data_IF_756019904310
#
_entry.id   IF_756019904310
#
_cell.length_a   1.000
_cell.length_b   1.000
_cell.length_c   1.000
_cell.angle_alpha   90.00
_cell.angle_beta   90.00
_cell.angle_gamma   90.00
#
_symmetry.space_group_name_H-M   'P 1'
#
loop_
_entity.id
_entity.type
_entity.pdbx_description
1 polymer ?
#
# COMPACT_ATOMS: atom_id res chain seq x y z
N UNK A 1 -21.24 -60.29 4.46
CA UNK A 1 -19.86 -59.38 4.17
C UNK A 1 -20.45 -58.11 2.96
N UNK A 2 -20.36 -57.07 3.97
CA UNK A 2 -20.51 -56.10 3.73
C UNK A 2 -20.13 -54.26 4.72
N UNK A 3 -18.68 -55.11 5.07
CA UNK A 3 -17.77 -54.07 5.92
C UNK A 3 -16.52 -53.28 5.33
N UNK A 4 -15.69 -53.82 4.01
CA UNK A 4 -14.50 -53.32 3.85
C UNK A 4 -15.12 -52.38 2.93
N UNK A 5 -15.90 -52.02 2.38
CA UNK A 5 -16.03 -50.82 0.89
C UNK A 5 -16.20 -49.57 2.04
N UNK A 6 -16.24 -49.40 2.96
CA UNK A 6 -16.87 -47.94 3.77
C UNK A 6 -15.46 -47.27 4.35
N UNK A 7 -14.64 -48.40 4.60
CA UNK A 7 -13.11 -47.87 5.17
C UNK A 7 -12.36 -47.14 4.58
N UNK A 8 -12.35 -47.71 2.84
CA UNK A 8 -11.53 -46.82 2.04
C UNK A 8 -11.96 -45.67 1.49
N UNK A 9 -13.26 -45.41 1.92
CA UNK A 9 -13.92 -43.70 1.15
C UNK A 9 -13.39 -42.61 2.24
N UNK A 10 -12.95 -43.68 3.45
CA UNK A 10 -12.95 -42.18 4.64
C UNK A 10 -11.54 -41.57 4.78
N UNK A 11 -10.65 -42.15 3.84
CA UNK A 11 -9.06 -42.00 3.59
C UNK A 11 -8.73 -40.44 2.74
N UNK A 12 -9.95 -40.36 1.77
CA UNK A 12 -10.01 -38.84 0.81
C UNK A 12 -10.52 -37.58 1.13
N UNK A 13 -11.49 -37.94 2.76
CA UNK A 13 -11.55 -36.26 2.64
C UNK A 13 -11.58 -35.42 4.17
N UNK A 14 -10.63 -34.74 3.01
CA UNK A 14 -10.80 -32.98 3.91
C UNK A 14 -9.96 -33.05 4.90
N UNK A 15 -9.09 -31.65 4.73
CA UNK A 15 -8.64 -30.61 4.96
C UNK A 15 -7.42 -30.34 6.45
N UNK A 16 -6.52 -30.54 5.65
CA UNK A 16 -5.46 -29.73 5.84
C UNK A 16 -5.61 -28.57 5.42
N UNK A 17 -6.36 -27.76 6.24
CA UNK A 17 -7.08 -26.73 5.50
C UNK A 17 -5.40 -25.66 7.02
N UNK A 18 -4.03 -25.77 6.91
CA UNK A 18 -3.41 -25.40 6.84
C UNK A 18 -3.84 -23.88 5.65
N UNK A 19 -4.46 -22.98 6.36
CA UNK A 19 -4.32 -21.66 5.65
C UNK A 19 -3.27 -20.95 5.19
N UNK A 20 -2.74 -21.08 4.16
CA UNK A 20 -1.64 -20.53 3.16
C UNK A 20 -1.66 -19.25 3.36
N UNK A 21 -0.92 -18.87 4.41
CA UNK A 21 -0.81 -17.45 4.90
C UNK A 21 0.19 -17.11 3.86
N UNK A 22 -0.12 -16.65 2.88
CA UNK A 22 0.77 -15.98 1.32
C UNK A 22 1.92 -15.53 2.26
N UNK A 23 2.98 -15.55 1.83
CA UNK A 23 4.44 -15.20 2.83
C UNK A 23 4.40 -13.85 2.38
N UNK A 24 4.85 -12.81 3.22
CA UNK A 24 5.20 -11.24 3.09
C UNK A 24 5.27 -11.01 1.65
N UNK A 25 4.97 -9.64 0.54
CA UNK A 25 5.45 -9.73 -0.37
C UNK A 25 6.92 -9.42 -0.44
N UNK A 26 7.52 -10.33 -1.46
CA UNK A 26 9.03 -10.40 -1.65
C UNK A 26 9.19 -9.31 -2.70
N UNK A 27 10.48 -8.18 -2.05
CA UNK A 27 11.01 -7.64 -2.67
C UNK A 27 11.56 -7.71 -4.31
N UNK A 28 12.17 -9.11 -4.68
CA UNK A 28 12.76 -9.37 -5.85
C UNK A 28 11.45 -9.94 -6.57
N UNK A 29 10.38 -10.38 -6.11
CA UNK A 29 9.04 -10.41 -7.06
C UNK A 29 8.47 -9.37 -7.83
N UNK A 30 8.78 -7.96 -7.09
CA UNK A 30 8.27 -7.33 -7.50
C UNK A 30 9.29 -6.58 -8.43
N UNK A 31 11.06 -6.41 -8.41
CA UNK A 31 11.79 -6.14 -8.93
C UNK A 31 11.83 -6.69 -10.34
N UNK A 32 11.47 -8.32 -10.28
CA UNK A 32 11.61 -9.06 -11.56
C UNK A 32 10.43 -8.41 -12.64
N UNK A 33 9.27 -8.39 -11.84
CA UNK A 33 7.94 -8.31 -12.62
C UNK A 33 8.09 -6.74 -13.39
N UNK A 34 8.73 -5.61 -12.45
CA UNK A 34 8.88 -4.13 -13.16
C UNK A 34 9.93 -4.28 -13.92
N UNK A 35 10.87 -4.86 -14.16
CA UNK A 35 12.30 -5.17 -14.78
C UNK A 35 13.79 -4.06 -14.07
N UNK A 36 12.88 -3.34 -12.76
CA UNK A 36 13.93 -2.75 -12.17
C UNK A 36 13.43 -3.13 -11.04
N UNK A 37 14.80 -2.55 -10.05
CA UNK A 37 14.50 -2.46 -8.42
C UNK A 37 13.47 -1.17 -8.36
N UNK A 38 12.74 -1.03 -7.27
CA UNK A 38 12.24 0.20 -7.41
C UNK A 38 12.86 1.34 -5.79
N UNK A 39 12.68 2.52 -6.10
CA UNK A 39 13.68 2.98 -5.42
C UNK A 39 12.57 3.88 -4.98
N UNK A 40 12.35 3.52 -3.54
CA UNK A 40 11.43 3.97 -2.65
C UNK A 40 12.02 5.65 -2.44
N UNK A 41 13.37 5.90 -2.60
CA UNK A 41 13.69 7.39 -2.76
C UNK A 41 12.94 8.16 -2.68
N UNK A 42 13.17 7.75 -4.41
CA UNK A 42 12.39 8.87 -5.59
C UNK A 42 10.99 9.07 -5.15
N UNK A 43 10.12 8.13 -4.56
CA UNK A 43 9.14 8.25 -4.03
C UNK A 43 8.99 9.60 -3.21
N UNK A 44 9.19 9.85 -2.21
CA UNK A 44 9.60 10.82 -1.35
C UNK A 44 10.00 11.70 -1.61
N UNK A 45 11.44 12.14 -2.55
CA UNK A 45 12.11 13.00 -2.68
C UNK A 45 11.40 14.00 -3.91
N UNK A 46 10.55 13.73 -4.38
CA UNK A 46 9.82 14.87 -5.44
C UNK A 46 9.38 16.28 -4.31
N UNK A 47 9.44 17.48 -4.43
CA UNK A 47 8.66 18.08 -3.85
C UNK A 47 7.79 18.18 -3.59
N UNK A 48 6.74 17.70 -4.85
CA UNK A 48 5.13 17.91 -5.08
C UNK A 48 5.08 16.60 -5.00
N UNK A 49 4.87 15.37 -3.81
CA UNK A 49 4.72 14.49 -4.46
C UNK A 49 3.26 14.14 -4.25
N UNK A 50 2.24 13.93 -5.57
CA UNK A 50 0.98 13.80 -5.50
C UNK A 50 0.33 12.53 -5.82
N UNK A 51 0.26 11.80 -4.74
CA UNK A 51 -0.44 10.60 -4.89
C UNK A 51 -1.61 10.74 -3.91
N UNK A 52 -2.32 9.42 -4.22
CA UNK A 52 -3.73 9.77 -3.70
C UNK A 52 -3.78 8.06 -3.43
N UNK A 53 -4.48 7.50 -2.12
CA UNK A 53 -4.53 6.55 -1.73
C UNK A 53 -6.19 6.02 -1.67
N UNK A 54 -6.15 4.59 -2.58
CA UNK A 54 -7.05 4.43 -3.31
C UNK A 54 -7.76 3.19 -2.74
N UNK A 55 -7.10 2.77 -2.06
CA UNK A 55 -7.39 1.38 -1.16
C UNK A 55 -6.68 0.91 -0.87
N UNK A 56 -6.91 0.44 0.69
CA UNK A 56 -5.86 -0.61 1.84
C UNK A 56 -6.48 -1.88 2.01
N UNK A 57 -5.39 -2.93 2.37
CA UNK A 57 -5.73 -4.05 3.16
C UNK A 57 -6.43 -3.66 4.67
N UNK A 58 -7.39 -4.93 5.01
CA UNK A 58 -8.00 -4.64 5.99
C UNK A 58 -6.62 -4.79 7.59
N UNK A 59 -6.53 -3.42 7.90
CA UNK A 59 -4.80 -3.22 9.11
C UNK A 59 -5.44 -1.45 9.42
N UNK A 60 -4.85 -1.61 10.92
CA UNK A 60 -5.13 -0.34 12.16
C UNK A 60 -4.96 0.91 11.40
N UNK A 61 -5.81 1.55 10.36
CA UNK A 61 -6.19 2.61 9.53
C UNK A 61 -7.13 3.08 10.90
N UNK A 62 -7.00 3.33 12.25
CA UNK A 62 -7.95 3.27 12.80
C UNK A 62 -8.79 4.64 12.72
N UNK A 63 -8.49 5.84 12.08
CA UNK A 63 -9.14 6.42 11.44
C UNK A 63 -9.70 6.23 10.06
N UNK A 64 -10.93 7.16 10.07
CA UNK A 64 -11.49 7.39 8.71
C UNK A 64 -10.79 7.91 8.14
N UNK A 65 -9.56 7.88 7.64
CA UNK A 65 -8.75 8.59 6.19
C UNK A 65 -9.61 8.91 5.03
N UNK A 66 -11.07 9.34 4.48
CA UNK A 66 -11.57 9.38 3.24
C UNK A 66 -10.62 10.67 2.32
N UNK A 67 -10.33 9.68 1.29
CA UNK A 67 -9.80 10.74 0.42
C UNK A 67 -8.56 11.47 0.69
N UNK A 68 -7.61 10.34 1.08
CA UNK A 68 -6.27 10.64 1.53
C UNK A 68 -5.07 10.96 0.51
N UNK A 69 -4.98 12.08 0.82
CA UNK A 69 -3.86 12.34 -0.40
C UNK A 69 -2.32 13.48 -0.31
N UNK A 70 -1.37 13.08 -0.81
CA UNK A 70 -0.13 13.86 -0.61
C UNK A 70 -0.21 14.95 -0.82
N UNK A 71 0.30 16.21 -0.84
CA UNK A 71 0.84 17.21 -1.42
C UNK A 71 2.44 17.73 -1.66
N UNK A 72 2.74 17.75 -0.12
CA UNK A 72 4.23 18.01 -0.45
C UNK A 72 5.18 17.55 0.06
N UNK A 73 6.40 17.22 -0.27
CA UNK A 73 7.36 16.73 0.55
C UNK A 73 8.32 17.53 0.64
N UNK A 74 9.28 18.12 2.29
CA UNK A 74 10.09 18.73 2.27
C UNK A 74 11.33 18.37 3.03
N UNK A 75 12.35 18.54 2.82
CA UNK A 75 13.40 17.86 3.69
C UNK A 75 13.59 18.39 5.41
N UNK A 76 13.92 16.99 5.82
CA UNK A 76 14.04 17.01 7.32
C UNK A 76 15.43 17.97 7.23
N UNK A 77 15.27 18.77 8.13
CA UNK A 77 16.30 20.03 8.70
C UNK A 77 17.69 19.00 8.93
N UNK A 78 18.12 18.10 9.96
CA UNK A 78 18.74 17.41 10.54
C UNK A 78 19.73 16.30 10.05
N UNK A 79 18.41 15.47 8.87
CA UNK A 79 18.68 14.15 8.35
C UNK A 79 18.34 14.10 7.17
N UNK A 80 19.37 13.58 6.28
CA UNK A 80 19.24 14.28 4.77
C UNK A 80 18.66 12.77 4.05
N UNK A 81 18.14 11.47 4.76
CA UNK A 81 17.15 10.67 4.62
C UNK A 81 16.02 10.49 4.82
N UNK A 82 15.19 11.55 5.66
CA UNK A 82 14.39 11.75 5.84
C UNK A 82 13.35 13.11 5.39
N UNK A 83 11.98 13.07 5.00
CA UNK A 83 11.33 13.83 4.34
C UNK A 83 9.95 14.57 6.27
N UNK A 84 9.30 15.31 5.61
CA UNK A 84 8.12 15.70 6.52
C UNK A 84 7.66 15.77 4.91
N UNK A 85 6.39 14.80 4.60
CA UNK A 85 5.53 14.43 3.71
C UNK A 85 4.11 14.97 4.22
N UNK A 86 3.46 16.13 3.60
CA UNK A 86 2.06 16.76 4.28
C UNK A 86 0.90 16.38 3.48
N UNK A 87 0.18 15.89 4.34
CA UNK A 87 -1.14 14.71 3.29
C UNK A 87 -2.28 15.81 3.79
N UNK A 88 -3.12 15.61 2.71
CA UNK A 88 -4.74 15.98 3.25
C UNK A 88 -6.05 14.96 3.36
N UNK A 89 -7.15 14.72 4.03
CA UNK A 89 -7.78 13.73 4.29
C UNK A 89 -9.35 14.69 4.39
N UNK A 90 -10.68 13.94 3.60
CA UNK A 90 -11.54 14.57 4.61
C UNK A 90 -12.19 13.65 5.52
N UNK A 91 -12.70 14.71 6.60
CA UNK A 91 -13.13 14.16 7.82
C UNK A 91 -14.27 13.99 8.02
N UNK A 92 -15.16 13.56 9.26
CA UNK A 92 -16.44 13.26 9.04
C UNK A 92 -17.79 14.49 8.47
N UNK A 93 -16.90 15.91 8.94
CA UNK A 93 -17.77 16.88 8.09
C UNK A 93 -17.86 17.38 7.03
N UNK A 94 -17.08 16.52 5.83
CA UNK A 94 -16.64 16.84 4.35
C UNK A 94 -15.59 18.59 4.53
N UNK A 95 -14.80 18.44 5.77
CA UNK A 95 -13.85 19.91 5.73
C UNK A 95 -13.31 18.79 5.47
N UNK A 96 -11.88 19.33 4.56
CA UNK A 96 -10.44 19.02 4.71
C UNK A 96 -9.57 18.95 5.86
N UNK A 97 -9.14 18.36 6.31
CA UNK A 97 -8.10 18.14 7.42
C UNK A 97 -6.96 17.80 7.01
N UNK A 98 -5.36 18.24 7.15
CA UNK A 98 -4.31 18.32 6.87
C UNK A 98 -3.41 17.89 8.18
N UNK A 99 -2.28 17.08 7.46
CA UNK A 99 -1.25 16.81 9.00
C UNK A 99 -0.14 16.67 7.79
N UNK A 100 1.13 16.07 8.57
CA UNK A 100 2.18 15.94 9.04
C UNK A 100 2.93 14.76 9.06
N UNK A 101 3.57 14.23 7.98
CA UNK A 101 4.48 12.62 8.76
C UNK A 101 5.83 12.83 8.25
N UNK A 102 6.24 12.21 9.45
CA UNK A 102 7.70 11.73 9.36
C UNK A 102 7.88 10.67 8.43
N UNK A 103 8.76 10.85 7.56
CA UNK A 103 8.74 9.27 6.82
C UNK A 103 10.28 9.39 6.17
N UNK A 104 11.00 8.40 6.25
CA UNK A 104 12.42 7.57 5.85
C UNK A 104 12.12 6.48 4.76
N UNK A 105 13.35 5.82 4.70
CA UNK A 105 13.64 5.38 3.63
C UNK A 105 14.90 3.85 4.04
N UNK A 106 14.06 2.88 3.79
CA UNK A 106 15.41 1.59 4.12
C UNK A 106 15.35 0.47 2.95
N UNK A 107 16.19 -0.20 3.01
CA UNK A 107 16.47 -1.70 2.36
C UNK A 107 15.64 -2.68 3.53
N UNK A 108 14.80 -3.15 2.26
CA UNK A 108 14.01 -4.52 3.04
C UNK A 108 14.99 -5.56 2.68
N UNK A 109 16.49 -5.63 1.93
CA UNK A 109 17.42 -6.87 2.66
C UNK A 109 18.73 -5.80 2.70
N UNK A 110 19.87 -6.50 3.07
CA UNK A 110 21.47 -5.68 2.91
C UNK A 110 21.57 -6.07 1.45
N UNK A 111 21.20 -6.81 0.79
CA UNK A 111 21.69 -6.95 -0.77
C UNK A 111 21.28 -5.76 -1.77
N UNK A 112 20.33 -4.94 -1.46
CA UNK A 112 19.16 -4.26 -2.17
C UNK A 112 20.25 -3.23 -2.42
N UNK A 113 20.29 -2.69 -3.43
CA UNK A 113 21.43 -1.46 -3.94
C UNK A 113 20.55 -0.08 -3.99
N UNK A 114 19.44 0.07 -3.86
CA UNK A 114 18.73 0.95 -3.82
C UNK A 114 17.69 0.41 -2.40
N UNK A 115 17.05 1.48 -1.27
CA UNK A 115 16.17 1.38 -0.36
C UNK A 115 14.88 1.49 -1.06
N UNK A 116 14.07 0.45 -1.23
CA UNK A 116 12.94 -0.18 -1.59
C UNK A 116 11.63 -0.05 -0.39
N UNK A 117 12.03 0.34 0.68
CA UNK A 117 11.01 0.37 1.73
C UNK A 117 10.77 1.60 2.33
N UNK A 118 9.39 2.89 2.02
CA UNK A 118 9.04 4.05 2.91
C UNK A 118 8.45 3.61 4.22
N UNK A 119 9.37 3.97 5.17
CA UNK A 119 8.88 3.48 6.42
C UNK A 119 8.44 5.45 7.34
N UNK A 120 7.28 5.39 8.12
CA UNK A 120 6.95 6.30 8.99
C UNK A 120 7.03 5.68 10.47
N UNK A 121 7.20 6.58 11.42
CA UNK A 121 7.58 6.81 12.84
C UNK A 121 5.79 5.64 13.24
N UNK A 122 5.99 4.65 14.22
CA UNK A 122 4.55 4.18 15.05
C UNK A 122 3.59 3.59 13.79
N UNK A 123 4.06 3.44 12.63
CA UNK A 123 3.29 2.58 11.99
C UNK A 123 3.70 1.62 11.38
N UNK A 124 2.55 0.53 12.00
CA UNK A 124 3.11 -1.13 12.26
C UNK A 124 2.96 -1.56 10.44
N UNK A 125 3.93 -2.47 9.74
CA UNK A 125 3.94 -2.82 8.34
C UNK A 125 3.20 -3.98 8.07
N UNK A 126 1.87 -3.79 8.41
CA UNK A 126 1.24 -5.06 8.92
C UNK A 126 -0.28 -4.61 7.36
N UNK A 127 -0.26 -3.65 7.02
CA UNK A 127 -0.99 -3.47 5.88
C UNK A 127 -0.29 -3.00 4.53
N UNK A 128 -1.33 -3.27 3.61
CA UNK A 128 -0.89 -3.24 2.19
C UNK A 128 -1.64 -1.93 1.70
N UNK A 129 -0.56 -0.75 0.99
CA UNK A 129 -2.16 0.63 0.52
C UNK A 129 -1.56 0.54 -1.04
N UNK A 130 -2.58 0.47 -1.45
CA UNK A 130 -2.35 1.23 -3.05
C UNK A 130 -2.41 2.95 -3.20
N UNK A 131 -1.22 3.31 -3.39
CA UNK A 131 -0.97 4.60 -3.80
C UNK A 131 -1.12 5.49 -5.48
N UNK A 132 -1.83 5.96 -6.26
CA UNK A 132 -1.59 6.02 -7.34
C UNK A 132 -1.52 8.08 -7.33
N UNK A 133 -0.60 8.05 -8.61
CA UNK A 133 0.16 9.45 -9.05
C UNK A 133 -1.08 10.05 -9.33
N UNK A 134 -1.36 11.18 -9.09
CA UNK A 134 -2.86 12.04 -8.88
C UNK A 134 -2.53 12.18 -10.68
N UNK A 135 -1.51 13.13 -10.89
CA UNK A 135 -1.90 13.21 -12.72
C UNK A 135 -1.95 11.94 -13.44
N UNK A 136 -1.75 10.79 -13.48
CA UNK A 136 -1.96 9.18 -13.93
C UNK A 136 -3.49 9.45 -13.63
N UNK A 137 -4.09 9.81 -12.12
CA UNK A 137 -5.85 9.07 -12.15
C UNK A 137 -6.26 10.07 -12.90
N UNK A 138 -5.70 11.43 -12.95
CA UNK A 138 -6.83 12.73 -13.27
C UNK A 138 -6.84 12.15 -14.81
N UNK A 139 -6.01 11.59 -15.57
CA UNK A 139 -5.56 11.68 -17.05
C UNK A 139 -6.55 10.73 -17.25
N UNK A 140 -6.32 9.40 -16.46
CA UNK A 140 -6.81 8.12 -17.18
C UNK A 140 -8.07 7.12 -16.48
N UNK A 141 -8.33 8.17 -15.15
CA UNK A 141 -9.77 7.55 -14.19
C UNK A 141 -9.64 6.24 -13.64
N UNK A 142 -8.34 5.92 -13.85
CA UNK A 142 -7.93 4.19 -13.23
C UNK A 142 -7.10 4.17 -12.39
N UNK A 143 -7.01 2.47 -11.78
CA UNK A 143 -5.52 2.72 -11.12
C UNK A 143 -4.66 2.02 -11.94
N UNK A 144 -3.26 1.87 -12.36
CA UNK A 144 -2.29 1.49 -12.74
C UNK A 144 -2.36 -0.46 -12.48
N UNK A 145 -2.36 -0.85 -13.91
CA UNK A 145 -2.91 -2.76 -13.61
C UNK A 145 -1.51 -3.19 -12.61
N UNK A 146 -0.29 -2.86 -12.39
CA UNK A 146 0.70 -3.27 -11.83
C UNK A 146 0.51 -3.08 -10.51
N UNK A 147 -0.31 -2.06 -9.80
CA UNK A 147 -0.30 -1.84 -8.50
C UNK A 147 -1.85 -2.80 -8.15
N UNK A 148 -2.57 -2.81 -8.70
CA UNK A 148 -3.92 -3.91 -8.35
C UNK A 148 -2.96 -5.47 -8.49
N UNK A 149 -2.73 -5.53 -9.55
CA UNK A 149 -1.38 -7.06 -9.64
C UNK A 149 -0.77 -7.42 -8.22
N UNK A 150 0.15 -6.41 -7.80
CA UNK A 150 0.91 -6.70 -7.18
C UNK A 150 0.00 -6.52 -5.41
N UNK A 151 -0.72 -5.85 -5.13
CA UNK A 151 -1.82 -6.11 -4.17
C UNK A 151 -2.27 -7.51 -4.13
N UNK A 152 -3.35 -8.19 -5.41
CA UNK A 152 -3.44 -9.23 -5.35
C UNK A 152 -2.52 -10.37 -5.15
N UNK A 153 -1.39 -10.27 -5.22
CA UNK A 153 0.20 -10.73 -5.86
C UNK A 153 0.52 -10.83 -4.32
N UNK A 154 0.49 -9.80 -3.53
CA UNK A 154 0.89 -9.71 -1.92
C UNK A 154 -0.30 -9.97 -0.75
N UNK A 155 -1.04 -10.33 -0.72
CA UNK A 155 -2.18 -10.43 -0.37
C UNK A 155 -3.58 -10.76 -0.83
N UNK A 156 -4.24 -11.78 0.16
CA UNK A 156 -5.57 -12.05 0.26
C UNK A 156 -6.49 -11.35 1.20
N UNK A 157 -6.54 -10.09 1.44
CA UNK A 157 -7.26 -9.21 2.29
C UNK A 157 -8.23 -8.47 1.28
N UNK A 158 -9.20 -8.32 1.79
CA UNK A 158 -10.56 -7.04 1.15
C UNK A 158 -9.46 -6.18 0.88
N UNK A 159 -10.05 -5.21 0.16
CA UNK A 159 -10.02 -4.25 -0.69
C UNK A 159 -11.09 -3.14 0.04
N UNK A 160 -10.41 -2.13 1.21
CA UNK A 160 -10.92 -1.36 1.72
C UNK A 160 -10.78 -0.16 0.76
N UNK A 161 -11.95 0.30 0.12
CA UNK A 161 -11.81 1.42 -1.21
C UNK A 161 -12.01 3.29 0.28
N UNK A 162 -11.39 3.93 -0.18
CA UNK A 162 -10.66 5.24 0.84
C UNK A 162 -10.86 6.66 -0.20
N UNK A 163 -10.87 6.13 -1.79
CA UNK A 163 -11.16 6.80 -2.68
C UNK A 163 -12.59 6.78 -3.25
N UNK A 164 -13.26 7.29 -2.63
CA UNK A 164 -14.92 7.20 -3.33
C UNK A 164 -15.69 8.31 -3.35
N UNK A 165 -16.41 9.09 -4.20
CA UNK A 165 -16.86 10.03 -4.49
C UNK A 165 -16.14 11.32 -3.67
N UNK A 166 -15.02 11.45 -4.09
CA UNK A 166 -14.12 12.04 -3.53
C UNK A 166 -14.04 13.53 -4.04
N UNK A 167 -13.72 14.95 -3.61
CA UNK A 167 -13.87 16.12 -4.05
C UNK A 167 -12.99 16.14 -5.21
N UNK A 168 -12.79 17.32 -6.19
CA UNK A 168 -12.43 17.01 -7.37
C UNK A 168 -10.74 17.57 -6.88
N UNK A 169 -9.96 17.70 -7.91
CA UNK A 169 -8.11 17.75 -7.73
C UNK A 169 -8.24 18.87 -6.75
N UNK A 170 -8.72 19.94 -6.75
CA UNK A 170 -8.37 21.24 -5.58
C UNK A 170 -7.92 20.66 -4.35
N UNK A 171 -8.74 19.88 -3.84
CA UNK A 171 -8.63 18.97 -2.02
C UNK A 171 -7.12 18.77 -2.08
N UNK A 172 -6.31 18.07 -2.99
CA UNK A 172 -4.70 17.58 -3.03
C UNK A 172 -3.72 18.28 -3.68
N UNK A 173 -4.06 19.39 -4.57
CA UNK A 173 -3.19 20.50 -5.37
C UNK A 173 -3.09 22.02 -4.40
N UNK A 174 -4.07 21.91 -3.39
CA UNK A 174 -3.26 22.96 -2.16
C UNK A 174 -2.72 22.57 -1.09
#
# INVERSE_FOLDING_TARGET
MEFVAIAILLVLSFNCCVAYQKPPCDANFIARRLGYNPDAWQLITEEHPRYRLMFHSNGSLQVDYRCLCTTTSNPYQSDKWKRYVKYHFLGNSTQTMHGTREVSTKKSTEFDVYDDVVQAPHYTMTSYNVWVYTAYYEKKQTIPYDCIFFYEACTNDKKIWVYEDCPKSEHCLE
#
